data_IF_922013022241
#
_entry.id   IF_922013022241
#
_cell.length_a   1.000
_cell.length_b   1.000
_cell.length_c   1.000
_cell.angle_alpha   90.00
_cell.angle_beta   90.00
_cell.angle_gamma   90.00
#
_symmetry.space_group_name_H-M   'P 1'
#
loop_
_entity.id
_entity.type
_entity.pdbx_description
1 polymer ?
#
# COMPACT_ATOMS: atom_id res chain seq x y z
N UNK A 1 -41.59 15.17 31.23
CA UNK A 1 -40.22 14.83 30.48
C UNK A 1 -38.86 15.54 30.46
N UNK A 2 -38.25 14.67 31.95
CA UNK A 2 -37.19 15.52 32.39
C UNK A 2 -35.68 15.83 31.85
N UNK A 3 -35.85 17.31 31.81
CA UNK A 3 -34.60 17.81 31.08
C UNK A 3 -33.23 17.03 31.37
N UNK A 4 -32.95 16.51 32.05
CA UNK A 4 -31.89 15.83 32.93
C UNK A 4 -31.60 14.25 31.67
N UNK A 5 -32.76 13.50 30.91
CA UNK A 5 -32.80 12.70 30.60
C UNK A 5 -32.22 12.90 29.08
N UNK A 6 -33.08 13.99 28.56
CA UNK A 6 -32.42 14.71 27.46
C UNK A 6 -31.20 14.87 27.12
N UNK A 7 -30.84 15.61 28.29
CA UNK A 7 -28.88 16.04 28.26
C UNK A 7 -28.04 15.30 28.16
N UNK A 8 -28.51 13.34 29.11
CA UNK A 8 -27.43 12.62 28.73
C UNK A 8 -27.80 11.95 27.31
N UNK A 9 -28.66 11.85 27.03
CA UNK A 9 -29.10 11.03 25.38
C UNK A 9 -28.00 12.47 24.16
N UNK A 10 -28.06 13.47 24.98
CA UNK A 10 -27.40 14.15 23.74
C UNK A 10 -25.47 14.06 23.63
N UNK A 11 -25.60 14.00 25.39
CA UNK A 11 -23.98 14.20 25.65
C UNK A 11 -23.26 12.15 25.51
N UNK A 12 -24.01 11.37 25.04
CA UNK A 12 -23.62 9.99 24.87
C UNK A 12 -23.59 9.61 23.17
N UNK A 13 -24.54 10.77 22.69
CA UNK A 13 -24.04 10.66 20.99
C UNK A 13 -23.27 11.41 20.65
N UNK A 14 -23.08 12.59 21.48
CA UNK A 14 -21.82 12.69 21.10
C UNK A 14 -20.32 12.23 21.34
N UNK A 15 -20.33 11.67 22.06
CA UNK A 15 -19.47 11.53 22.53
C UNK A 15 -18.86 9.81 22.06
N UNK A 16 -20.00 9.32 20.98
CA UNK A 16 -19.63 8.47 19.80
C UNK A 16 -18.97 8.79 18.48
N UNK A 17 -19.53 9.85 18.58
CA UNK A 17 -18.67 10.34 17.01
C UNK A 17 -17.09 11.26 17.36
N UNK A 18 -16.99 11.08 18.18
CA UNK A 18 -15.16 11.57 18.69
C UNK A 18 -14.14 10.26 18.55
N UNK A 19 -15.05 9.04 18.63
CA UNK A 19 -13.70 7.70 18.32
C UNK A 19 -13.85 7.54 16.69
N UNK A 20 -14.08 8.14 15.86
CA UNK A 20 -13.77 7.62 14.33
C UNK A 20 -12.36 8.13 14.09
N UNK A 21 -11.54 8.48 13.84
CA UNK A 21 -10.37 8.37 13.70
C UNK A 21 -8.82 8.28 14.49
N UNK A 22 -8.26 6.82 14.09
CA UNK A 22 -7.12 6.89 14.63
C UNK A 22 -6.75 5.46 13.74
N UNK A 23 -6.27 6.14 12.50
CA UNK A 23 -5.38 5.32 12.10
C UNK A 23 -4.54 6.03 10.90
N UNK A 24 -3.21 5.85 11.75
CA UNK A 24 -2.46 6.54 10.36
C UNK A 24 -2.32 6.82 9.00
N UNK A 25 -2.67 7.96 8.50
CA UNK A 25 -2.80 7.85 6.98
C UNK A 25 -1.58 8.02 6.51
N UNK A 26 -1.29 7.69 5.45
CA UNK A 26 0.29 7.75 4.46
C UNK A 26 -0.42 8.39 3.10
N UNK A 27 0.50 9.00 2.47
CA UNK A 27 0.39 9.44 0.79
C UNK A 27 0.37 8.27 0.28
N UNK A 28 -1.09 8.07 -0.93
CA UNK A 28 -1.08 7.17 -1.52
C UNK A 28 0.00 7.31 -2.87
N UNK A 29 0.22 6.18 -3.70
CA UNK A 29 1.30 6.04 -4.27
C UNK A 29 0.26 5.29 -5.61
N UNK A 30 0.58 5.54 -6.77
CA UNK A 30 -0.12 5.34 -8.33
C UNK A 30 0.88 4.82 -8.96
N UNK A 31 1.11 3.25 -8.88
CA UNK A 31 1.98 2.18 -9.87
C UNK A 31 1.59 2.39 -11.20
N UNK A 32 2.78 2.92 -12.39
CA UNK A 32 2.29 2.67 -13.74
C UNK A 32 2.96 2.00 -14.12
N UNK A 33 1.93 0.53 -14.47
CA UNK A 33 3.06 -0.50 -14.98
C UNK A 33 3.21 -0.52 -16.59
N UNK A 34 4.35 -1.13 -17.04
CA UNK A 34 3.96 -0.95 -18.95
C UNK A 34 2.98 -1.68 -19.38
N UNK A 35 2.87 -1.65 -20.75
CA UNK A 35 1.60 -2.03 -21.34
C UNK A 35 1.96 -3.46 -21.21
N UNK A 36 0.96 -4.21 -21.17
CA UNK A 36 1.13 -5.55 -21.47
C UNK A 36 2.19 -6.43 -20.32
N UNK A 37 2.91 -5.69 -19.05
CA UNK A 37 3.22 -6.46 -18.40
C UNK A 37 2.61 -7.34 -17.52
N UNK A 38 2.94 -8.26 -17.58
CA UNK A 38 2.62 -9.69 -16.91
C UNK A 38 3.84 -10.05 -15.48
N UNK A 39 3.44 -10.02 -14.15
CA UNK A 39 4.28 -10.83 -13.50
C UNK A 39 5.15 -9.88 -12.17
N UNK A 40 5.78 -10.12 -11.37
CA UNK A 40 6.41 -9.64 -10.13
C UNK A 40 6.75 -8.06 -10.57
N UNK A 41 6.44 -7.28 -9.94
CA UNK A 41 7.06 -5.83 -9.72
C UNK A 41 7.39 -5.93 -8.35
N UNK A 42 8.57 -4.99 -7.79
CA UNK A 42 9.33 -4.39 -6.96
C UNK A 42 9.89 -3.02 -6.77
N UNK A 43 9.34 -2.60 -5.77
CA UNK A 43 9.70 -1.22 -5.37
C UNK A 43 10.70 -0.95 -4.27
N UNK A 44 11.70 -0.65 -4.92
CA UNK A 44 12.64 -0.56 -3.03
C UNK A 44 12.90 0.83 -3.04
N UNK A 45 12.42 1.13 -1.70
CA UNK A 45 12.48 2.52 -1.09
C UNK A 45 13.82 3.39 -0.13
N UNK A 46 14.39 4.17 0.24
CA UNK A 46 15.04 4.40 0.34
C UNK A 46 16.82 4.10 -0.16
N UNK A 47 16.75 4.24 -1.21
CA UNK A 47 17.83 3.89 -1.77
C UNK A 47 18.72 4.86 -2.21
N UNK A 48 20.02 5.17 -1.41
CA UNK A 48 20.88 6.42 -1.94
C UNK A 48 21.17 6.54 -3.22
N UNK A 49 21.02 7.96 -3.55
CA UNK A 49 21.84 8.03 -4.84
C UNK A 49 20.80 7.56 -6.21
N UNK A 50 19.27 7.21 -5.76
CA UNK A 50 18.14 6.70 -7.19
C UNK A 50 17.43 8.39 -7.00
N UNK A 51 16.51 7.99 -7.92
CA UNK A 51 15.79 9.25 -7.92
C UNK A 51 14.55 9.12 -7.23
N UNK A 52 13.88 10.53 -6.46
CA UNK A 52 13.01 10.29 -5.18
C UNK A 52 11.28 10.15 -6.47
N UNK A 53 10.64 9.61 -5.67
CA UNK A 53 9.20 9.28 -6.31
C UNK A 53 8.74 10.50 -6.32
N UNK A 54 8.20 11.05 -8.15
CA UNK A 54 7.68 12.78 -8.27
C UNK A 54 6.32 12.29 -7.58
N UNK A 55 5.51 14.03 -6.79
CA UNK A 55 4.12 13.59 -6.64
C UNK A 55 3.52 14.41 -7.39
N UNK A 56 2.51 13.94 -7.71
CA UNK A 56 1.39 14.33 -8.73
C UNK A 56 -0.48 14.55 -7.83
N UNK A 57 -0.78 15.14 -8.50
CA UNK A 57 -1.85 15.12 -7.41
C UNK A 57 -2.37 14.77 -5.90
N UNK A 58 -1.19 15.22 -5.16
CA UNK A 58 -1.44 14.42 -3.77
C UNK A 58 -0.76 12.69 -3.53
N UNK A 59 -0.25 12.31 -4.63
CA UNK A 59 -0.11 10.92 -4.73
C UNK A 59 1.76 11.23 -5.19
N UNK A 60 2.29 9.70 -4.68
CA UNK A 60 3.64 9.23 -5.24
C UNK A 60 3.23 8.52 -6.90
N UNK A 61 4.09 9.07 -7.80
CA UNK A 61 4.17 7.97 -8.97
C UNK A 61 5.29 7.25 -9.23
N UNK A 62 4.89 6.17 -8.86
CA UNK A 62 6.04 4.77 -9.24
C UNK A 62 5.69 4.72 -11.05
N UNK A 63 6.59 4.94 -11.81
CA UNK A 63 6.62 4.55 -13.27
C UNK A 63 7.63 3.10 -13.17
N UNK A 64 7.09 2.00 -13.39
CA UNK A 64 7.15 0.71 -12.86
C UNK A 64 8.05 0.32 -14.35
N UNK A 65 9.54 0.22 -14.66
CA UNK A 65 10.22 -0.04 -15.68
C UNK A 65 10.08 -1.82 -16.06
N UNK A 66 10.17 -2.03 -17.28
CA UNK A 66 10.18 -2.85 -17.71
C UNK A 66 10.44 -4.26 -17.17
N UNK A 67 11.79 -4.04 -16.34
CA UNK A 67 12.21 -5.41 -15.55
C UNK A 67 11.90 -5.57 -14.17
N UNK A 68 10.36 -4.47 -13.91
CA UNK A 68 9.60 -5.00 -12.88
C UNK A 68 10.22 -4.48 -11.88
N UNK A 69 11.61 -3.72 -11.78
CA UNK A 69 12.55 -3.64 -9.92
C UNK A 69 12.78 -1.91 -10.57
N UNK A 70 11.92 -1.43 -9.37
CA UNK A 70 12.39 0.68 -9.30
C UNK A 70 13.04 0.66 -7.89
N UNK A 71 13.97 1.49 -8.47
CA UNK A 71 14.44 1.97 -6.69
C UNK A 71 14.34 3.38 -6.58
N UNK A 72 13.91 3.91 -5.52
CA UNK A 72 13.90 5.24 -5.73
C UNK A 72 14.43 5.59 -4.13
N UNK A 73 15.06 6.64 -3.76
CA UNK A 73 15.38 7.57 -2.59
C UNK A 73 14.50 8.01 -1.90
N UNK A 74 13.03 8.19 -1.78
CA UNK A 74 11.90 8.50 -1.36
C UNK A 74 11.82 7.49 -0.04
N UNK A 75 11.54 7.81 0.77
CA UNK A 75 11.31 6.59 2.72
C UNK A 75 9.75 6.01 1.80
N UNK A 76 9.76 5.36 2.10
CA UNK A 76 8.79 4.32 2.40
C UNK A 76 7.38 4.81 3.56
N UNK A 77 6.41 5.23 3.57
CA UNK A 77 5.48 5.84 4.81
C UNK A 77 4.59 4.54 4.95
N UNK A 78 4.28 4.22 6.03
CA UNK A 78 3.37 3.19 6.80
C UNK A 78 2.29 3.77 7.29
N UNK A 79 0.86 3.22 7.02
CA UNK A 79 -0.95 3.73 7.51
C UNK A 79 -1.08 3.20 6.00
N UNK A 80 -2.60 3.56 6.30
CA UNK A 80 -3.57 3.59 5.59
C UNK A 80 -3.36 4.47 4.16
N UNK A 81 -3.60 4.02 2.99
CA UNK A 81 -3.62 5.23 1.92
C UNK A 81 -4.70 4.38 0.76
N UNK A 82 -5.19 4.83 -0.31
CA UNK A 82 -5.56 4.09 -1.68
C UNK A 82 -4.85 3.90 -2.73
N UNK A 83 -3.85 3.07 -2.76
CA UNK A 83 -3.25 3.24 -3.64
C UNK A 83 -3.82 2.35 -4.92
N UNK A 84 -2.95 2.56 -6.01
CA UNK A 84 -3.75 2.47 -7.34
C UNK A 84 -2.86 1.94 -8.28
N UNK A 85 -3.16 0.92 -9.43
CA UNK A 85 -2.29 0.41 -10.24
C UNK A 85 -3.05 1.03 -11.53
N UNK A 86 -2.01 1.09 -12.32
CA UNK A 86 -2.62 1.54 -14.02
C UNK A 86 -1.85 1.03 -15.00
N UNK A 87 -2.05 1.07 -15.77
CA UNK A 87 -1.92 0.71 -17.40
C UNK A 87 -1.17 2.02 -17.87
N UNK A 88 -0.24 1.95 -18.90
CA UNK A 88 -0.12 3.15 -19.67
C UNK A 88 -1.37 4.16 -20.09
N UNK A 89 -1.70 5.17 -20.01
CA UNK A 89 -2.77 5.66 -20.92
C UNK A 89 -4.28 5.50 -20.20
N UNK A 90 -4.13 4.18 -19.72
CA UNK A 90 -5.69 4.32 -19.01
C UNK A 90 -6.05 4.73 -17.38
N UNK A 91 -6.72 5.19 -17.68
CA UNK A 91 -8.08 6.26 -16.27
C UNK A 91 -8.45 5.28 -15.50
N UNK A 92 -9.07 3.72 -15.89
CA UNK A 92 -9.37 3.06 -14.78
C UNK A 92 -8.10 1.98 -14.02
N UNK A 93 -8.10 1.91 -13.07
CA UNK A 93 -7.27 1.39 -12.18
C UNK A 93 -7.48 0.23 -11.77
N UNK A 94 -6.31 -0.89 -12.18
CA UNK A 94 -6.29 -2.41 -12.25
C UNK A 94 -6.44 -2.72 -10.80
N UNK A 95 -8.19 -3.44 -10.37
CA UNK A 95 -8.50 -3.57 -9.28
C UNK A 95 -7.48 -4.98 -8.34
N UNK A 96 -7.55 -5.06 -7.75
CA UNK A 96 -6.91 -6.11 -6.45
C UNK A 96 -8.26 -7.20 -6.73
N UNK A 97 -7.69 -8.13 -7.01
CA UNK A 97 -8.97 -8.97 -7.62
C UNK A 97 -9.45 -9.92 -6.10
N UNK A 98 -9.98 -9.71 -5.69
CA UNK A 98 -10.70 -10.56 -4.84
C UNK A 98 -11.28 -12.43 -5.20
N UNK A 99 -11.08 -13.56 -4.80
CA UNK A 99 -11.14 -14.60 -5.34
C UNK A 99 -12.56 -15.41 -5.85
N UNK A 100 -13.43 -14.47 -6.48
CA UNK A 100 -14.85 -14.80 -7.44
C UNK A 100 -14.25 -14.53 -8.27
N UNK A 101 -13.76 -13.01 -8.59
CA UNK A 101 -13.93 -12.96 -10.08
C UNK A 101 -11.94 -12.79 -10.19
N UNK A 102 -12.04 -14.23 -10.13
CA UNK A 102 -10.16 -13.82 -10.59
C UNK A 102 -9.86 -14.82 -11.69
N UNK A 103 -10.49 -15.74 -12.59
CA UNK A 103 -10.00 -16.88 -12.94
C UNK A 103 -9.82 -16.55 -14.57
N UNK A 104 -10.42 -15.53 -14.92
CA UNK A 104 -9.77 -14.65 -16.13
C UNK A 104 -10.08 -13.40 -16.51
N UNK A 105 -9.25 -12.53 -15.52
CA UNK A 105 -9.32 -10.98 -14.78
C UNK A 105 -7.78 -10.56 -14.58
N UNK A 106 -7.32 -10.08 -15.03
CA UNK A 106 -5.69 -9.24 -14.87
C UNK A 106 -6.10 -8.55 -13.38
N UNK A 107 -5.35 -9.16 -12.29
CA UNK A 107 -5.50 -8.24 -11.31
C UNK A 107 -4.19 -8.04 -10.13
N UNK A 108 -4.19 -7.19 -9.59
CA UNK A 108 -3.30 -7.30 -8.33
C UNK A 108 -3.12 -8.49 -7.39
N UNK A 109 -1.79 -8.84 -7.27
CA UNK A 109 -1.96 -10.78 -6.11
C UNK A 109 -1.16 -10.15 -5.11
N UNK A 110 -0.95 -10.94 -4.14
CA UNK A 110 -0.13 -10.79 -2.99
C UNK A 110 0.99 -9.60 -2.92
N UNK A 111 -0.02 -8.54 -2.68
CA UNK A 111 1.04 -7.26 -2.12
C UNK A 111 1.14 -7.05 -0.50
N UNK A 112 3.27 -7.47 -0.71
CA UNK A 112 3.67 -7.63 0.45
C UNK A 112 4.33 -6.32 0.71
N UNK A 113 4.42 -6.06 1.52
CA UNK A 113 5.43 -4.93 2.47
C UNK A 113 6.56 -5.76 3.29
N UNK A 114 8.00 -5.45 3.10
CA UNK A 114 9.16 -5.51 4.17
C UNK A 114 10.14 -4.87 4.08
N UNK A 115 10.47 -5.16 5.48
CA UNK A 115 11.78 -4.33 5.78
C UNK A 115 11.28 -2.50 5.90
N UNK A 116 12.06 -1.83 6.56
CA UNK A 116 12.02 -0.19 6.65
C UNK A 116 12.13 -0.66 8.13
N UNK A 117 12.33 0.73 8.50
CA UNK A 117 12.29 1.08 9.76
C UNK A 117 10.25 1.14 10.50
N UNK A 118 10.97 0.32 11.79
CA UNK A 118 9.43 -0.22 12.64
C UNK A 118 9.78 -0.09 14.09
N UNK A 119 9.11 0.70 14.32
CA UNK A 119 8.85 0.65 15.65
C UNK A 119 8.79 -0.77 16.43
N UNK A 120 9.89 -1.65 17.07
CA UNK A 120 9.04 -2.67 17.96
C UNK A 120 9.06 -2.09 19.31
N UNK A 121 8.13 -2.20 20.28
CA UNK A 121 7.56 -2.23 21.76
C UNK A 121 7.94 -3.79 22.24
N UNK A 122 9.12 -3.86 23.10
CA UNK A 122 9.24 -4.78 24.06
C UNK A 122 8.57 -4.72 24.94
N UNK A 123 8.51 -6.68 25.64
CA UNK A 123 8.21 -6.57 26.83
C UNK A 123 7.69 -5.48 27.93
N UNK A 124 8.73 -4.97 28.41
CA UNK A 124 8.55 -3.69 29.15
C UNK A 124 8.25 -2.59 28.88
N UNK A 125 8.02 -1.91 27.55
CA UNK A 125 7.19 -1.18 26.76
C UNK A 125 8.42 -0.26 25.99
N UNK A 126 9.68 -0.48 26.24
CA UNK A 126 10.44 0.87 25.44
C UNK A 126 10.46 0.47 24.20
N UNK A 127 10.15 1.64 23.31
CA UNK A 127 10.45 2.05 21.97
C UNK A 127 11.97 1.68 21.48
N UNK A 128 12.05 1.11 20.31
CA UNK A 128 13.12 0.36 19.49
C UNK A 128 13.08 1.01 18.17
N UNK A 129 13.67 1.62 17.02
CA UNK A 129 13.34 1.44 15.97
C UNK A 129 14.68 0.56 15.40
N UNK A 130 13.72 -0.74 14.96
CA UNK A 130 14.37 -1.12 14.03
C UNK A 130 14.70 -1.19 12.26
N UNK A 131 16.00 -1.02 11.97
CA UNK A 131 16.17 -0.58 10.83
C UNK A 131 16.37 -1.91 10.03
N UNK A 132 15.34 -2.52 8.87
CA UNK A 132 15.80 -3.70 8.15
C UNK A 132 15.51 -3.10 6.56
N UNK A 133 16.44 -2.33 5.98
CA UNK A 133 16.53 -1.50 4.97
C UNK A 133 17.24 -2.56 3.76
N UNK A 134 16.85 -2.14 2.22
CA UNK A 134 16.11 -1.27 1.98
C UNK A 134 14.55 -1.57 2.12
N UNK A 135 13.68 -1.13 3.10
CA UNK A 135 12.20 -1.26 2.57
C UNK A 135 12.00 -1.55 1.10
N UNK A 136 10.76 -2.64 0.98
CA UNK A 136 10.16 -2.53 -0.57
C UNK A 136 9.02 -3.16 -0.30
N UNK A 137 8.16 -3.27 -1.84
CA UNK A 137 7.11 -2.97 -1.81
C UNK A 137 6.74 -4.25 -3.10
N UNK A 138 6.31 -5.09 -3.12
CA UNK A 138 6.01 -5.95 -4.08
C UNK A 138 4.65 -6.64 -4.22
N UNK A 139 4.19 -6.73 -5.42
CA UNK A 139 2.90 -7.17 -5.80
C UNK A 139 3.21 -8.03 -7.64
N UNK A 140 2.06 -8.82 -7.21
CA UNK A 140 2.01 -9.85 -8.89
C UNK A 140 0.45 -9.07 -9.78
N UNK A 141 1.30 -8.50 -11.17
CA UNK A 141 -0.21 -8.12 -11.84
C UNK A 141 -0.16 -9.27 -12.84
N UNK A 142 -1.09 -9.85 -13.20
CA UNK A 142 -1.87 -10.98 -14.27
C UNK A 142 -3.40 -12.08 -13.61
N UNK A 143 -3.15 -12.77 -14.29
CA UNK A 143 -4.32 -13.75 -14.00
C UNK A 143 -3.76 -14.51 -13.06
N UNK A 144 -4.94 -15.32 -12.30
CA UNK A 144 -4.41 -15.94 -10.79
C UNK A 144 -3.59 -17.02 -11.65
N UNK A 145 -4.20 -17.93 -12.22
CA UNK A 145 -3.53 -19.01 -13.06
C UNK A 145 -2.01 -18.68 -13.45
N UNK A 146 -1.67 -17.08 -13.86
CA UNK A 146 -0.09 -17.09 -14.12
C UNK A 146 0.58 -16.81 -12.69
N UNK A 147 -0.48 -16.20 -11.80
CA UNK A 147 -0.26 -16.20 -10.23
C UNK A 147 0.46 -16.69 -9.73
N UNK A 148 -0.45 -18.19 -9.55
CA UNK A 148 -0.13 -19.50 -9.16
C UNK A 148 0.65 -20.41 -9.56
N UNK A 149 1.13 -20.06 -10.98
CA UNK A 149 2.37 -20.30 -11.74
C UNK A 149 3.69 -19.54 -11.59
N UNK A 150 3.38 -18.21 -11.01
CA UNK A 150 4.38 -17.67 -10.61
C UNK A 150 4.90 -17.93 -8.91
N UNK A 151 4.31 -18.15 -8.26
CA UNK A 151 4.42 -17.79 -6.61
C UNK A 151 5.51 -18.04 -6.24
N UNK A 152 6.10 -19.19 -7.21
CA UNK A 152 7.63 -19.53 -6.47
C UNK A 152 9.13 -18.88 -7.14
N UNK A 153 8.23 -17.85 -7.82
CA UNK A 153 9.39 -16.58 -8.17
C UNK A 153 9.53 -15.66 -7.66
N UNK A 154 8.69 -15.06 -6.91
CA UNK A 154 8.51 -13.87 -6.06
C UNK A 154 9.84 -13.01 -5.54
N UNK A 155 10.03 -11.99 -6.33
CA UNK A 155 11.41 -11.58 -5.50
C UNK A 155 11.90 -11.21 -4.48
N UNK A 156 12.79 -12.15 -4.15
CA UNK A 156 13.45 -11.79 -2.30
C UNK A 156 14.40 -11.20 -1.75
#
# INVERSE_FOLDING_TARGET
>A
MNKFRTLLIVLFGLSAVLLSGCGSSRRAIHYYLPKDYTGWFVVYYGIKDAPPLPIKDGAYIAVIPASGRLKTSTAIEYGSAQDKHFRPDESTPIHPVWAKDAKTTVGIWAGVVSGGDYEQIDKEGNKTIRHDNPARVSSFVGTEKQYREADGTHPK
#
